data_IF_864598103563
#
_entry.id   IF_864598103563
#
_cell.length_a   1.000
_cell.length_b   1.000
_cell.length_c   1.000
_cell.angle_alpha   90.00
_cell.angle_beta   90.00
_cell.angle_gamma   90.00
#
_symmetry.space_group_name_H-M   'P 1'
#
loop_
_entity.id
_entity.type
_entity.pdbx_description
1 polymer ?
#
# COMPACT_ATOMS: atom_id res chain seq x y z
N UNK A 1 11.08 -20.78 -19.73
CA UNK A 1 9.65 -20.47 -19.33
C UNK A 1 10.15 -20.23 -17.84
N UNK A 2 9.84 -18.31 -17.65
CA UNK A 2 10.82 -17.52 -16.76
C UNK A 2 9.43 -18.19 -15.59
N UNK A 3 9.29 -19.01 -14.50
CA UNK A 3 8.62 -19.07 -13.33
C UNK A 3 9.26 -18.08 -12.42
N UNK A 4 8.28 -16.90 -11.83
CA UNK A 4 8.70 -16.04 -10.69
C UNK A 4 7.80 -16.31 -10.20
N UNK A 5 7.46 -15.96 -8.64
CA UNK A 5 6.97 -16.22 -7.51
C UNK A 5 6.60 -15.33 -7.08
N UNK A 6 5.67 -14.54 -6.70
CA UNK A 6 5.26 -12.76 -5.99
C UNK A 6 6.31 -12.89 -5.16
N UNK A 7 5.87 -14.03 -4.06
CA UNK A 7 7.20 -14.02 -2.72
C UNK A 7 8.38 -13.41 -3.07
N UNK A 8 8.99 -13.86 -4.21
CA UNK A 8 10.33 -13.86 -4.57
C UNK A 8 10.55 -12.75 -5.00
N UNK A 9 10.00 -12.15 -5.68
CA UNK A 9 10.34 -10.55 -6.31
C UNK A 9 10.96 -9.87 -5.48
N UNK A 10 11.27 -9.51 -4.53
CA UNK A 10 12.06 -8.96 -4.18
C UNK A 10 13.58 -9.53 -3.78
N UNK A 11 13.99 -10.50 -4.04
CA UNK A 11 15.20 -11.10 -3.82
C UNK A 11 15.61 -10.45 -5.64
N UNK A 12 14.87 -11.14 -6.36
CA UNK A 12 15.08 -10.54 -7.70
C UNK A 12 15.35 -9.19 -8.03
N UNK A 13 14.00 -8.64 -7.23
CA UNK A 13 14.94 -6.66 -7.78
C UNK A 13 16.11 -6.52 -6.89
N UNK A 14 16.33 -6.65 -5.52
CA UNK A 14 17.70 -6.94 -5.11
C UNK A 14 19.00 -7.09 -5.73
N UNK A 15 18.58 -8.41 -6.44
CA UNK A 15 20.04 -8.86 -7.14
C UNK A 15 20.06 -7.45 -8.73
N UNK A 16 19.01 -7.31 -8.95
CA UNK A 16 19.16 -6.32 -10.56
C UNK A 16 19.14 -5.17 -10.29
N UNK A 17 19.54 -4.37 -8.73
CA UNK A 17 19.52 -2.99 -8.15
C UNK A 17 21.30 -3.14 -7.53
N UNK A 18 21.21 -4.16 -7.22
CA UNK A 18 22.45 -4.07 -6.00
C UNK A 18 23.52 -4.83 -6.80
N UNK A 19 24.98 -3.87 -7.89
CA UNK A 19 25.47 -4.99 -8.36
C UNK A 19 26.70 -5.64 -7.98
N UNK A 20 26.67 -6.28 -6.55
CA UNK A 20 27.59 -7.06 -5.79
C UNK A 20 26.17 -8.16 -6.45
N UNK A 21 25.33 -8.51 -5.91
CA UNK A 21 24.27 -9.42 -6.26
C UNK A 21 23.72 -9.60 -7.17
N UNK A 22 23.85 -8.99 -8.16
CA UNK A 22 23.44 -9.53 -9.52
C UNK A 22 24.60 -9.55 -11.26
N UNK A 23 24.73 -10.89 -11.33
CA UNK A 23 25.16 -11.02 -12.35
C UNK A 23 24.78 -10.39 -13.80
N UNK A 24 25.52 -9.87 -14.90
CA UNK A 24 25.06 -9.41 -16.37
C UNK A 24 23.74 -10.03 -16.85
N UNK A 25 23.61 -11.24 -16.62
CA UNK A 25 22.58 -11.61 -17.12
C UNK A 25 21.68 -12.92 -16.70
N UNK A 26 22.06 -13.05 -15.01
CA UNK A 26 21.53 -13.65 -14.38
C UNK A 26 21.10 -13.04 -12.84
N UNK A 27 20.18 -12.76 -12.63
CA UNK A 27 19.76 -12.34 -10.93
C UNK A 27 20.14 -13.62 -10.13
N UNK A 28 21.41 -14.31 -9.95
CA UNK A 28 22.04 -15.54 -9.26
C UNK A 28 20.90 -15.29 -7.64
N UNK A 29 21.00 -14.17 -7.12
CA UNK A 29 21.08 -13.89 -5.48
C UNK A 29 19.32 -14.43 -5.28
N UNK A 30 18.80 -14.25 -6.65
CA UNK A 30 17.23 -14.01 -6.50
C UNK A 30 16.88 -15.80 -6.80
N UNK A 31 17.73 -16.57 -7.67
CA UNK A 31 17.45 -17.76 -7.79
C UNK A 31 18.03 -18.27 -6.86
N UNK A 32 18.89 -17.83 -6.32
CA UNK A 32 20.16 -18.63 -4.81
C UNK A 32 19.08 -18.88 -3.69
N UNK A 33 18.39 -17.91 -3.56
CA UNK A 33 17.40 -17.52 -2.69
C UNK A 33 16.27 -18.38 -2.84
N UNK A 34 15.68 -18.76 -3.99
CA UNK A 34 14.40 -19.27 -4.11
C UNK A 34 14.86 -20.63 -4.10
N UNK A 35 15.67 -21.09 -4.77
CA UNK A 35 16.40 -22.58 -3.89
C UNK A 35 16.49 -23.11 -2.93
N UNK A 36 16.76 -21.61 -2.17
CA UNK A 36 17.31 -22.36 -0.49
C UNK A 36 15.69 -22.48 -0.13
N UNK A 37 15.12 -21.39 -0.51
CA UNK A 37 13.38 -21.57 -0.10
C UNK A 37 12.64 -22.53 -0.15
N UNK A 38 12.57 -22.87 -1.70
CA UNK A 38 11.80 -23.69 -2.19
C UNK A 38 12.59 -25.55 -1.24
N UNK A 39 13.91 -25.39 -1.59
CA UNK A 39 14.64 -26.37 -1.13
C UNK A 39 14.54 -26.93 0.50
N UNK A 40 13.96 -25.96 1.63
CA UNK A 40 14.28 -26.05 2.97
C UNK A 40 13.02 -26.62 2.91
N UNK A 41 11.87 -25.30 2.12
CA UNK A 41 10.45 -25.69 2.36
C UNK A 41 9.87 -27.56 1.76
N UNK A 42 10.65 -28.05 0.79
CA UNK A 42 10.65 -29.30 0.23
C UNK A 42 11.13 -30.47 1.04
N UNK A 43 12.07 -30.02 1.64
CA UNK A 43 12.60 -30.74 2.90
C UNK A 43 12.03 -30.77 3.93
N UNK A 44 11.20 -29.65 4.71
CA UNK A 44 10.37 -30.10 5.78
C UNK A 44 9.46 -31.06 5.59
N UNK A 45 8.64 -30.65 4.57
CA UNK A 45 7.68 -31.46 4.00
C UNK A 45 8.53 -33.08 3.73
N UNK A 46 8.88 -33.37 3.05
CA UNK A 46 9.63 -34.59 2.90
C UNK A 46 9.97 -35.36 4.12
N UNK A 47 10.54 -34.63 5.21
CA UNK A 47 10.83 -34.48 6.62
C UNK A 47 9.46 -35.08 7.48
N UNK A 48 8.80 -34.33 7.52
CA UNK A 48 7.25 -34.71 7.83
C UNK A 48 6.64 -36.00 7.78
N UNK A 49 7.03 -36.21 6.11
CA UNK A 49 5.89 -37.94 6.11
C UNK A 49 7.50 -39.10 6.36
N UNK A 50 8.81 -38.22 6.47
CA UNK A 50 9.36 -39.31 6.63
C UNK A 50 9.97 -39.37 7.71
N UNK A 51 10.06 -38.62 8.63
CA UNK A 51 10.41 -38.88 10.17
C UNK A 51 9.37 -39.52 10.82
N UNK A 52 10.30 -40.86 11.81
CA UNK A 52 9.62 -41.50 12.81
C UNK A 52 9.03 -40.76 14.06
N UNK A 53 8.52 -41.42 15.05
CA UNK A 53 7.97 -41.04 15.83
C UNK A 53 8.64 -39.88 16.83
N UNK A 54 8.21 -39.11 17.07
CA UNK A 54 9.06 -37.31 17.35
C UNK A 54 9.97 -37.79 18.52
N UNK A 55 11.52 -37.51 18.55
CA UNK A 55 12.58 -37.63 19.55
C UNK A 55 11.28 -36.73 21.01
N UNK A 56 11.62 -37.77 22.18
CA UNK A 56 11.02 -37.90 23.24
C UNK A 56 11.25 -36.83 23.98
N UNK A 57 12.38 -36.30 24.24
CA UNK A 57 13.09 -35.24 24.42
C UNK A 57 12.42 -33.47 23.72
N UNK A 58 12.64 -33.48 22.70
CA UNK A 58 12.13 -32.63 21.26
C UNK A 58 9.82 -32.81 22.17
N UNK A 59 9.41 -33.59 22.02
CA UNK A 59 8.21 -33.11 22.18
C UNK A 59 8.20 -32.63 23.77
N UNK A 60 8.82 -33.16 24.83
CA UNK A 60 8.86 -32.48 26.25
C UNK A 60 8.76 -31.03 25.94
N UNK A 61 10.11 -30.23 25.28
CA UNK A 61 10.36 -28.80 24.96
C UNK A 61 9.00 -28.54 24.36
N UNK A 62 8.49 -28.87 23.37
CA UNK A 62 7.34 -28.37 22.68
C UNK A 62 5.79 -28.33 23.47
N UNK A 63 6.00 -29.27 24.77
CA UNK A 63 4.66 -29.23 25.44
C UNK A 63 5.03 -28.15 26.40
N UNK A 64 6.07 -27.80 27.09
CA UNK A 64 6.48 -27.00 27.89
C UNK A 64 6.24 -25.77 27.70
N UNK A 65 6.45 -25.21 26.24
CA UNK A 65 6.56 -23.84 25.40
C UNK A 65 5.21 -24.00 24.71
N UNK A 66 4.56 -24.58 25.07
CA UNK A 66 3.41 -24.52 24.74
C UNK A 66 2.29 -24.04 25.88
N UNK A 67 2.89 -24.50 27.27
CA UNK A 67 2.42 -24.41 28.66
C UNK A 67 2.48 -23.07 28.58
N UNK A 68 3.57 -22.51 28.03
CA UNK A 68 4.24 -20.63 28.22
C UNK A 68 3.03 -19.99 27.11
N UNK A 69 1.67 -20.40 27.50
CA UNK A 69 0.71 -19.29 26.59
C UNK A 69 1.10 -18.47 26.52
N UNK A 70 1.52 -17.45 26.59
CA UNK A 70 1.73 -16.26 25.83
C UNK A 70 2.57 -16.24 24.69
N UNK A 71 3.82 -16.57 25.20
CA UNK A 71 5.04 -17.28 24.42
C UNK A 71 4.62 -17.96 22.37
N UNK A 72 3.36 -18.90 23.02
CA UNK A 72 2.69 -19.53 21.69
C UNK A 72 1.75 -18.78 21.23
N UNK A 73 0.84 -18.07 21.66
CA UNK A 73 0.28 -17.17 21.37
C UNK A 73 0.76 -15.96 20.69
N UNK A 74 2.27 -15.59 21.12
CA UNK A 74 2.63 -14.90 20.17
C UNK A 74 3.17 -15.33 18.49
N UNK A 75 3.90 -16.02 18.95
CA UNK A 75 4.51 -17.21 17.83
C UNK A 75 3.03 -17.31 16.87
N UNK A 76 2.21 -17.60 17.38
CA UNK A 76 0.71 -18.15 16.27
C UNK A 76 0.38 -16.40 15.45
N UNK A 77 0.48 -15.41 16.05
CA UNK A 77 0.02 -14.07 15.57
C UNK A 77 1.43 -13.64 14.28
N UNK A 78 2.72 -13.99 15.20
CA UNK A 78 3.88 -14.04 14.20
C UNK A 78 3.62 -14.59 13.05
N UNK A 79 3.44 -16.12 13.20
CA UNK A 79 3.14 -16.50 11.99
C UNK A 79 2.29 -16.48 10.96
N UNK A 80 0.75 -16.10 11.40
CA UNK A 80 -0.41 -15.34 10.50
C UNK A 80 0.02 -14.21 10.20
N UNK A 81 0.90 -12.95 10.78
CA UNK A 81 1.00 -11.97 10.05
C UNK A 81 2.30 -11.91 8.93
N UNK A 82 3.21 -12.78 9.12
CA UNK A 82 4.08 -13.67 8.29
C UNK A 82 3.72 -14.10 6.79
N UNK A 83 2.21 -14.77 6.96
CA UNK A 83 1.76 -15.70 6.25
C UNK A 83 1.11 -14.51 5.34
N UNK A 84 0.30 -13.37 5.93
CA UNK A 84 -0.40 -12.45 5.47
C UNK A 84 1.06 -11.24 4.39
N UNK A 85 2.13 -11.21 5.62
CA UNK A 85 3.10 -9.83 4.25
C UNK A 85 3.45 -11.15 2.96
N UNK A 86 3.65 -12.32 3.48
CA UNK A 86 3.49 -12.95 2.10
C UNK A 86 2.94 -13.49 0.98
N UNK A 87 1.46 -13.10 1.02
CA UNK A 87 0.77 -13.34 -0.02
C UNK A 87 0.58 -11.94 -0.91
N UNK A 88 1.89 -11.02 -0.88
CA UNK A 88 1.82 -9.89 -1.63
C UNK A 88 0.88 -9.10 -1.84
N UNK A 89 0.97 -8.90 -3.43
CA UNK A 89 0.05 -8.09 -4.32
C UNK A 89 -1.56 -8.85 -4.51
N UNK A 90 -1.14 -10.18 -3.98
CA UNK A 90 -2.80 -10.73 -3.85
C UNK A 90 -3.48 -10.22 -2.70
N UNK A 91 -2.98 -9.44 -1.96
CA UNK A 91 -4.15 -8.92 -0.69
C UNK A 91 -4.37 -7.20 -0.79
N UNK A 92 -3.28 -6.44 -1.07
CA UNK A 92 -2.77 -5.50 -1.19
C UNK A 92 -1.84 -5.05 -2.18
N UNK A 93 -2.36 -4.49 -3.14
CA UNK A 93 -1.74 -3.77 -4.72
C UNK A 93 -2.58 -2.91 -5.74
N UNK A 94 -1.55 -2.56 -6.20
CA UNK A 94 -2.22 -1.39 -7.78
C UNK A 94 -2.51 -2.67 -8.65
N UNK A 95 -2.09 -3.63 -8.93
CA UNK A 95 -1.80 -4.09 -10.06
C UNK A 95 -3.09 -5.89 -10.18
N UNK A 96 -3.47 -5.45 -11.17
CA UNK A 96 -4.88 -6.47 -11.38
C UNK A 96 -4.43 -7.81 -11.38
N UNK A 97 -5.20 -8.79 -10.00
CA UNK A 97 -4.56 -10.35 -9.90
C UNK A 97 -4.94 -10.64 -11.03
N UNK A 98 -5.95 -10.72 -12.15
CA UNK A 98 -6.32 -11.33 -13.26
C UNK A 98 -7.10 -10.31 -14.09
N UNK A 99 -6.50 -9.70 -15.65
CA UNK A 99 -7.52 -9.41 -16.72
C UNK A 99 -8.02 -10.18 -17.36
N UNK A 100 -9.30 -10.09 -18.01
CA UNK A 100 -9.35 -10.73 -19.60
C UNK A 100 -9.82 -9.74 -20.35
N UNK A 101 -9.00 -9.55 -21.55
CA UNK A 101 -9.00 -8.62 -22.67
C UNK A 101 -8.91 -9.32 -23.70
N UNK A 102 -9.54 -8.73 -24.87
CA UNK A 102 -9.71 -9.79 -26.31
C UNK A 102 -9.30 -11.20 -26.08
N UNK A 103 -10.05 -11.91 -25.55
CA UNK A 103 -10.08 -13.30 -25.36
C UNK A 103 -9.35 -13.96 -24.79
N UNK A 104 -7.97 -13.05 -24.05
CA UNK A 104 -6.93 -13.80 -23.42
C UNK A 104 -6.86 -13.22 -22.07
N UNK A 105 -6.70 -14.09 -20.92
CA UNK A 105 -6.34 -13.86 -19.55
C UNK A 105 -5.01 -13.43 -19.29
N UNK A 106 -4.96 -12.31 -18.54
CA UNK A 106 -3.10 -12.00 -18.44
C UNK A 106 -3.72 -11.77 -16.60
N UNK A 107 -2.18 -11.99 -16.14
CA UNK A 107 -2.26 -11.85 -14.71
C UNK A 107 -0.94 -11.09 -14.01
N UNK A 108 -1.54 -9.56 -14.04
CA UNK A 108 -0.56 -8.89 -13.96
C UNK A 108 0.24 -8.99 -12.61
N UNK A 109 -0.24 -8.73 -11.26
CA UNK A 109 0.33 -8.95 -10.40
C UNK A 109 1.28 -9.90 -10.15
N UNK A 110 1.26 -10.96 -11.20
CA UNK A 110 2.32 -12.34 -11.69
C UNK A 110 3.26 -11.73 -12.61
N UNK A 111 3.51 -10.53 -13.07
CA UNK A 111 4.18 -10.78 -14.22
C UNK A 111 5.84 -10.04 -13.70
N UNK A 112 6.86 -10.02 -13.67
CA UNK A 112 7.87 -9.70 -13.65
C UNK A 112 8.26 -7.84 -14.03
N UNK A 113 7.11 -7.55 -14.95
CA UNK A 113 6.84 -6.05 -15.61
C UNK A 113 6.07 -5.72 -15.29
N UNK A 114 5.88 -4.43 -15.54
CA UNK A 114 4.53 -3.63 -15.43
C UNK A 114 4.00 -3.22 -17.20
N UNK A 115 2.86 -4.11 -16.86
CA UNK A 115 2.13 -3.45 -18.40
C UNK A 115 1.44 -2.33 -18.58
N UNK A 116 1.53 -1.70 -19.85
CA UNK A 116 1.34 -0.26 -20.14
C UNK A 116 -0.33 -0.14 -20.47
N UNK A 117 -0.46 0.52 -20.55
CA UNK A 117 -1.80 1.37 -20.83
C UNK A 117 -2.34 1.29 -22.69
N UNK A 118 -1.42 1.08 -23.09
CA UNK A 118 -1.53 0.81 -24.86
C UNK A 118 -1.57 -1.01 -24.55
N UNK A 119 -1.49 -1.56 -23.82
CA UNK A 119 -1.33 -3.03 -23.95
C UNK A 119 -3.21 -3.58 -23.41
N UNK A 120 -3.69 -2.54 -23.29
CA UNK A 120 -5.38 -2.41 -22.91
C UNK A 120 -6.05 -1.48 -24.07
N UNK A 121 -5.82 -1.31 -25.08
CA UNK A 121 -6.17 -0.84 -26.00
C UNK A 121 -6.27 0.87 -25.92
N UNK A 122 -5.62 1.36 -25.12
CA UNK A 122 -5.63 3.13 -24.53
C UNK A 122 -4.41 3.61 -25.40
N UNK A 123 -5.15 4.54 -26.61
CA UNK A 123 -3.90 4.90 -27.24
C UNK A 123 -3.62 6.68 -27.26
N UNK A 124 -4.19 7.10 -26.12
CA UNK A 124 -4.32 8.52 -25.62
C UNK A 124 -2.74 9.10 -25.04
N UNK A 125 -2.53 9.91 -24.40
CA UNK A 125 -1.16 10.71 -24.12
C UNK A 125 -1.06 9.64 -23.18
N UNK A 126 -1.63 9.20 -22.42
CA UNK A 126 -1.22 8.25 -21.20
C UNK A 126 -1.13 6.65 -22.21
N UNK A 127 -0.51 6.29 -23.06
CA UNK A 127 -0.29 5.32 -23.15
C UNK A 127 0.75 4.44 -23.28
N UNK A 128 1.44 5.41 -22.61
CA UNK A 128 3.51 4.64 -22.47
C UNK A 128 3.40 4.14 -20.50
N UNK A 129 2.46 5.32 -19.99
CA UNK A 129 2.11 4.78 -18.60
C UNK A 129 2.06 3.68 -18.34
N UNK A 130 2.25 2.67 -17.10
CA UNK A 130 2.02 2.23 -16.46
C UNK A 130 0.02 1.59 -16.56
N UNK A 131 -0.16 0.51 -16.73
CA UNK A 131 -1.60 0.52 -16.82
C UNK A 131 -2.68 1.28 -15.64
N UNK A 132 -3.39 1.94 -15.67
CA UNK A 132 -4.14 1.90 -14.46
C UNK A 132 -5.78 0.86 -14.50
N UNK A 133 -5.24 -0.42 -13.83
CA UNK A 133 -6.11 -1.20 -14.14
C UNK A 133 -7.72 -1.25 -13.03
N UNK A 134 -7.21 0.41 -11.95
CA UNK A 134 -8.55 0.52 -11.27
C UNK A 134 -9.16 1.78 -12.00
N UNK A 135 -9.16 2.30 -13.27
CA UNK A 135 -9.41 2.62 -14.07
C UNK A 135 -9.99 1.97 -15.12
N UNK A 136 -9.27 0.63 -15.40
CA UNK A 136 -10.02 0.00 -16.64
C UNK A 136 -11.21 -0.85 -15.87
N UNK A 137 -10.82 -1.29 -14.67
CA UNK A 137 -12.11 -2.14 -13.79
C UNK A 137 -13.67 -0.90 -13.85
N UNK A 138 -13.39 0.09 -13.71
CA UNK A 138 -14.52 1.26 -14.17
C UNK A 138 -15.13 1.24 -15.52
N UNK A 139 -13.91 1.42 -16.36
CA UNK A 139 -14.58 1.22 -17.83
C UNK A 139 -15.35 0.29 -18.16
N UNK A 140 -14.49 -0.96 -17.81
CA UNK A 140 -15.03 -2.52 -18.00
C UNK A 140 -16.42 -2.67 -17.35
N UNK A 141 -16.70 -2.09 -16.47
CA UNK A 141 -17.47 -2.36 -15.62
C UNK A 141 -19.12 -2.80 -15.85
N UNK A 142 -19.54 -2.81 -17.13
CA UNK A 142 -20.66 -3.04 -17.98
C UNK A 142 -20.07 -3.97 -19.47
N UNK A 143 -18.77 -4.28 -19.59
CA UNK A 143 -18.89 -5.02 -20.61
C UNK A 143 -18.37 -6.28 -20.49
N UNK A 144 -19.38 -6.97 -21.53
CA UNK A 144 -19.15 -8.73 -21.33
C UNK A 144 -17.81 -8.86 -21.49
N UNK A 145 -17.35 -8.39 -22.29
CA UNK A 145 -15.61 -9.07 -22.88
C UNK A 145 -14.43 -8.70 -22.01
N UNK A 146 -14.86 -7.97 -21.67
CA UNK A 146 -12.99 -7.12 -20.87
C UNK A 146 -13.61 -7.35 -19.24
N UNK A 147 -12.49 -7.45 -18.34
CA UNK A 147 -12.90 -7.95 -17.02
C UNK A 147 -11.47 -8.05 -16.16
N UNK A 148 -11.69 -6.94 -15.08
CA UNK A 148 -10.58 -6.73 -14.54
C UNK A 148 -10.66 -7.46 -12.88
N UNK A 149 -10.07 -8.11 -12.49
CA UNK A 149 -10.08 -9.10 -10.60
C UNK A 149 -9.05 -8.01 -9.99
N UNK A 150 -9.12 -7.28 -8.69
CA UNK A 150 -8.52 -6.36 -8.22
C UNK A 150 -8.67 -7.10 -7.02
N UNK A 151 -6.97 -6.93 -6.50
CA UNK A 151 -6.96 -7.46 -4.73
C UNK A 151 -8.14 -6.79 -3.80
N UNK A 152 -8.02 -7.45 -2.65
CA UNK A 152 -8.56 -6.51 -1.83
C UNK A 152 -8.89 -5.03 -1.05
N UNK A 153 -7.91 -4.88 -1.45
CA UNK A 153 -7.34 -3.43 -0.91
C UNK A 153 -6.75 -3.05 -2.08
N UNK A 154 -7.00 -1.92 -3.33
CA UNK A 154 -6.52 -1.93 -5.24
C UNK A 154 -5.78 -0.68 -4.42
N UNK A 155 -4.91 -0.68 -3.43
CA UNK A 155 -3.59 0.73 -3.58
C UNK A 155 -2.33 0.27 -3.22
N UNK A 156 -1.62 1.05 -3.97
CA UNK A 156 -0.13 0.76 -3.59
C UNK A 156 0.41 1.35 -2.54
N UNK A 157 0.67 0.38 -1.29
CA UNK A 157 1.44 0.98 -0.11
C UNK A 157 2.19 2.24 -0.13
N UNK A 158 2.65 2.43 -1.34
CA UNK A 158 4.32 3.62 -1.09
C UNK A 158 3.82 4.38 -3.21
N UNK A 159 3.72 5.32 -3.33
CA UNK A 159 3.48 6.13 -4.10
C UNK A 159 2.45 6.09 -5.31
N UNK A 160 1.37 6.08 -4.33
CA UNK A 160 -0.09 6.12 -4.92
C UNK A 160 -0.94 6.64 -3.93
N UNK A 161 -0.57 8.27 -4.37
CA UNK A 161 -1.41 9.64 -4.19
C UNK A 161 -2.52 9.49 -4.81
N UNK A 162 -3.53 9.40 -3.65
CA UNK A 162 -4.90 9.56 -3.79
C UNK A 162 -5.51 11.17 -3.86
N UNK A 163 -6.58 11.18 -5.13
CA UNK A 163 -6.86 12.96 -5.15
C UNK A 163 -7.69 13.13 -3.69
N UNK A 164 -8.61 13.92 -3.56
CA UNK A 164 -9.29 14.31 -2.30
C UNK A 164 -10.66 13.62 -2.10
N UNK A 165 -10.68 12.93 -1.32
CA UNK A 165 -11.35 11.56 -1.05
C UNK A 165 -12.98 12.79 -1.04
N UNK A 166 -14.31 11.59 -1.13
CA UNK A 166 -15.80 12.89 -1.30
C UNK A 166 -16.22 11.58 -0.19
N UNK A 167 -17.63 12.00 0.73
CA UNK A 167 -18.77 11.27 1.21
C UNK A 167 -19.96 11.71 0.72
N UNK A 168 -21.13 10.64 0.30
CA UNK A 168 -22.34 11.64 0.25
C UNK A 168 -22.91 12.05 0.97
N UNK A 169 -23.51 13.04 0.56
CA UNK A 169 -24.76 13.98 1.80
C UNK A 169 -26.11 13.43 1.78
N UNK A 170 -26.25 12.98 3.01
CA UNK A 170 -28.48 13.16 2.64
C UNK A 170 -28.73 14.28 3.12
N UNK A 171 -29.77 14.20 2.59
CA UNK A 171 -31.04 15.56 2.67
C UNK A 171 -32.16 15.39 4.09
N UNK A 172 -32.33 16.14 5.26
CA UNK A 172 -33.07 15.87 6.41
C UNK A 172 -33.79 17.27 6.73
N UNK A 173 -35.28 17.54 6.63
CA UNK A 173 -35.74 18.69 6.75
C UNK A 173 -35.08 19.71 6.01
N UNK A 174 -34.60 19.80 4.67
CA UNK A 174 -34.15 21.01 4.28
C UNK A 174 -32.68 21.02 4.50
N UNK A 175 -31.98 20.30 5.69
CA UNK A 175 -30.15 20.57 5.85
C UNK A 175 -29.64 19.14 5.61
N UNK A 176 -28.54 19.65 4.99
CA UNK A 176 -27.32 18.33 4.86
C UNK A 176 -26.85 17.95 5.73
N UNK A 177 -26.58 16.52 5.46
CA UNK A 177 -25.83 15.75 6.82
C UNK A 177 -25.04 14.75 6.04
N UNK A 178 -24.37 14.35 6.99
CA UNK A 178 -22.92 13.17 6.93
C UNK A 178 -23.81 12.03 7.11
N UNK A 179 -23.52 10.86 6.56
CA UNK A 179 -24.18 9.35 7.15
C UNK A 179 -23.26 9.23 8.63
N UNK A 180 -24.34 8.95 9.39
CA UNK A 180 -24.26 8.79 10.93
C UNK A 180 -23.52 10.27 12.05
N UNK A 181 -24.10 11.23 11.32
CA UNK A 181 -24.34 12.45 11.96
C UNK A 181 -25.51 12.65 11.97
N UNK A 182 -25.57 13.42 13.50
CA UNK A 182 -27.12 13.96 13.56
C UNK A 182 -27.16 15.70 13.15
N UNK A 183 -25.48 16.12 13.13
CA UNK A 183 -25.52 17.39 12.88
C UNK A 183 -25.35 18.34 11.82
N UNK A 184 -26.07 19.21 11.54
CA UNK A 184 -25.81 20.05 10.34
C UNK A 184 -24.40 19.89 9.41
N UNK A 185 -24.22 19.44 8.15
CA UNK A 185 -22.99 19.62 7.83
C UNK A 185 -22.44 21.07 7.63
N UNK A 186 -20.78 21.09 8.18
CA UNK A 186 -20.13 22.13 7.71
C UNK A 186 -18.84 22.06 6.67
N UNK A 187 -18.67 22.34 6.22
CA UNK A 187 -17.78 22.54 5.24
C UNK A 187 -17.68 22.59 3.32
N UNK A 188 -16.87 22.03 3.03
CA UNK A 188 -16.87 22.09 1.37
C UNK A 188 -17.51 21.30 0.53
N UNK A 189 -18.32 21.03 -0.02
CA UNK A 189 -18.90 20.53 -0.81
C UNK A 189 -18.77 20.75 -1.95
N UNK A 190 -19.03 19.67 -2.98
CA UNK A 190 -18.78 19.27 -4.30
C UNK A 190 -19.89 18.33 -5.16
N UNK A 191 -20.38 18.86 -6.51
CA UNK A 191 -20.81 17.51 -7.24
C UNK A 191 -19.13 17.45 -8.51
N UNK A 192 -19.38 16.27 -8.58
CA UNK A 192 -18.31 15.59 -10.01
C UNK A 192 -18.68 15.37 -10.78
N UNK A 193 -18.07 15.37 -12.00
CA UNK A 193 -17.80 14.80 -13.26
C UNK A 193 -17.35 13.38 -13.08
N UNK A 194 -16.67 13.40 -12.53
CA UNK A 194 -16.08 12.03 -11.60
C UNK A 194 -15.32 11.83 -10.41
N UNK A 195 -16.35 11.07 -9.36
CA UNK A 195 -15.79 11.14 -8.43
C UNK A 195 -14.60 10.44 -8.00
N UNK A 196 -13.79 9.53 -8.73
CA UNK A 196 -12.86 8.87 -8.53
C UNK A 196 -11.28 9.68 -8.93
N UNK A 197 -11.72 10.31 -9.93
CA UNK A 197 -10.24 11.26 -10.33
C UNK A 197 -10.86 12.50 -9.01
N UNK A 198 -11.59 12.84 -8.95
CA UNK A 198 -11.68 13.97 -8.22
C UNK A 198 -11.86 15.24 -8.63
N UNK A 199 -12.39 14.95 -10.09
CA UNK A 199 -13.09 16.03 -11.36
C UNK A 199 -14.18 16.48 -10.80
N UNK A 200 -14.28 17.91 -10.16
CA UNK A 200 -14.96 18.82 -9.85
C UNK A 200 -16.02 19.55 -10.65
N UNK A 201 -17.28 19.46 -11.04
CA UNK A 201 -18.22 20.10 -11.66
C UNK A 201 -18.30 21.70 -10.98
N UNK A 202 -19.10 21.64 -9.63
CA UNK A 202 -19.07 22.57 -8.76
C UNK A 202 -18.83 22.07 -7.45
N UNK A 203 -17.95 23.18 -6.55
CA UNK A 203 -17.65 23.18 -5.28
C UNK A 203 -18.49 24.27 -4.71
N UNK A 204 -19.36 23.83 -3.50
CA UNK A 204 -20.10 25.27 -2.41
C UNK A 204 -19.65 25.02 -1.09
N UNK A 205 -19.90 25.79 -0.64
CA UNK A 205 -19.47 26.44 1.03
C UNK A 205 -20.58 26.01 1.49
N UNK A 206 -20.77 25.00 2.52
CA UNK A 206 -22.48 24.96 3.10
C UNK A 206 -21.80 25.06 4.92
N UNK A 207 -22.62 25.73 5.44
CA UNK A 207 -22.65 26.53 7.27
C UNK A 207 -24.14 25.99 7.69
N UNK A 208 -23.97 25.13 8.08
CA UNK A 208 -25.53 24.35 8.83
C UNK A 208 -26.37 23.65 8.32
N UNK A 209 -25.48 23.17 7.04
CA UNK A 209 -26.52 21.88 6.34
C UNK A 209 -26.72 22.95 5.13
N UNK A 210 -27.02 24.45 4.94
CA UNK A 210 -27.04 25.22 3.94
C UNK A 210 -25.71 25.79 3.03
N UNK A 211 -26.25 26.15 1.89
CA UNK A 211 -25.75 26.89 1.01
C UNK A 211 -25.32 28.08 1.56
N UNK A 212 -24.24 28.47 1.95
CA UNK A 212 -23.61 29.98 2.58
C UNK A 212 -22.56 30.03 2.17
N UNK A 213 -21.66 30.99 1.15
CA UNK A 213 -20.41 31.54 0.62
C UNK A 213 -20.61 31.58 -0.82
N UNK A 214 -19.09 31.30 -1.35
CA UNK A 214 -18.79 31.17 -2.48
C UNK A 214 -18.84 30.18 -3.13
N UNK A 215 -19.61 29.59 -4.35
CA UNK A 215 -19.94 28.33 -5.06
C UNK A 215 -18.86 28.62 -6.25
N UNK A 216 -18.27 27.91 -7.21
CA UNK A 216 -17.47 27.95 -7.99
C UNK A 216 -17.94 26.46 -8.88
N UNK A 217 -17.83 26.57 -10.13
CA UNK A 217 -17.74 25.81 -11.46
C UNK A 217 -17.10 25.17 -12.23
N UNK A 218 -16.26 24.16 -12.72
CA UNK A 218 -15.63 24.10 -13.65
C UNK A 218 -15.94 23.24 -14.76
N UNK A 219 -15.72 23.07 -16.23
CA UNK A 219 -16.10 22.67 -17.32
C UNK A 219 -15.05 21.44 -17.29
N UNK A 220 -15.03 20.27 -18.15
CA UNK A 220 -14.61 19.08 -18.49
C UNK A 220 -13.49 19.24 -18.25
N UNK A 221 -12.65 20.24 -19.29
CA UNK A 221 -11.02 20.61 -19.37
C UNK A 221 -10.57 21.18 -17.95
N UNK A 222 -11.52 21.34 -17.16
CA UNK A 222 -11.15 21.95 -15.58
C UNK A 222 -10.95 23.30 -15.48
N UNK A 223 -11.30 24.39 -16.65
CA UNK A 223 -11.48 25.32 -16.44
C UNK A 223 -12.48 26.09 -15.74
N UNK A 224 -12.29 27.53 -14.62
CA UNK A 224 -13.20 27.33 -14.25
C UNK A 224 -14.37 28.62 -14.92
N UNK A 225 -15.22 28.07 -15.33
CA UNK A 225 -16.43 29.01 -16.06
C UNK A 225 -17.59 29.28 -14.97
N UNK A 226 -17.77 29.39 -13.80
CA UNK A 226 -18.77 29.74 -13.18
C UNK A 226 -18.24 29.96 -11.81
N UNK A 227 -18.80 30.99 -11.35
CA UNK A 227 -19.10 31.91 -9.92
C UNK A 227 -20.28 32.04 -9.06
N UNK A 228 -20.24 31.78 -8.11
CA UNK A 228 -22.06 31.97 -7.64
C UNK A 228 -21.61 32.83 -5.99
N UNK A 229 -22.19 33.43 -5.44
CA UNK A 229 -22.61 33.54 -3.89
C UNK A 229 -24.21 33.28 -3.35
N UNK A 230 -23.92 32.49 -2.54
CA UNK A 230 -24.83 32.02 -1.69
C UNK A 230 -25.05 32.36 -0.58
N UNK A 231 -26.48 33.04 0.32
CA UNK A 231 -26.89 32.96 1.79
C UNK A 231 -27.68 32.10 2.09
N UNK A 232 -27.69 31.22 2.84
CA UNK A 232 -28.64 30.44 3.56
C UNK A 232 -29.58 29.47 2.57
N UNK A 233 -29.15 28.79 1.43
CA UNK A 233 -29.51 28.44 0.37
C UNK A 233 -29.74 29.02 -0.82
N UNK A 234 -29.90 30.28 -0.88
CA UNK A 234 -30.61 31.45 -1.30
C UNK A 234 -29.44 31.64 -2.39
N UNK A 235 -29.51 32.40 -3.43
CA UNK A 235 -28.74 32.69 -4.85
C UNK A 235 -28.43 33.69 -5.07
N UNK A 236 -27.35 34.89 -4.38
CA UNK A 236 -27.14 36.15 -4.31
C UNK A 236 -26.66 36.87 -5.81
N UNK A 237 -25.54 36.25 -6.49
CA UNK A 237 -25.24 36.60 -7.38
C UNK A 237 -24.64 35.47 -7.87
N UNK A 238 -24.69 35.31 -9.41
CA UNK A 238 -24.06 34.40 -10.30
C UNK A 238 -23.21 35.56 -11.29
N UNK A 239 -22.15 34.36 -11.80
CA UNK A 239 -21.36 34.93 -13.13
C UNK A 239 -21.01 33.89 -14.38
N UNK A 240 -21.50 33.79 -15.03
CA UNK A 240 -21.21 32.20 -15.70
C UNK A 240 -20.17 33.10 -17.23
N UNK A 241 -19.00 32.47 -17.04
CA UNK A 241 -18.07 33.15 -18.43
C UNK A 241 -17.63 31.84 -19.38
N UNK A 242 -18.16 30.60 -19.39
CA UNK A 242 -18.53 29.17 -20.14
C UNK A 242 -18.95 29.63 -21.74
N UNK A 243 -18.34 28.82 -21.98
CA UNK A 243 -19.03 28.49 -23.63
C UNK A 243 -20.16 27.49 -23.50
N UNK A 244 -21.33 28.02 -24.17
CA UNK A 244 -22.51 28.06 -24.26
C UNK A 244 -23.73 28.11 -23.47
N UNK A 245 -24.67 27.97 -22.89
CA UNK A 245 -25.90 28.20 -22.37
C UNK A 245 -25.35 27.82 -20.75
N UNK A 246 -25.31 28.51 -19.78
CA UNK A 246 -25.30 28.35 -18.04
C UNK A 246 -26.51 27.03 -18.00
N UNK A 247 -27.83 27.30 -18.01
CA UNK A 247 -28.55 26.18 -17.84
C UNK A 247 -28.12 25.31 -18.16
N UNK A 248 -27.68 24.46 -19.78
CA UNK A 248 -27.01 23.18 -19.73
C UNK A 248 -25.73 23.24 -19.08
N UNK A 249 -24.99 23.69 -18.57
CA UNK A 249 -23.94 23.63 -18.22
C UNK A 249 -24.14 23.07 -16.98
N UNK A 250 -25.12 24.00 -16.40
CA UNK A 250 -25.49 23.30 -14.38
C UNK A 250 -26.35 22.71 -14.41
N UNK A 251 -27.17 22.21 -15.87
CA UNK A 251 -27.68 20.39 -15.56
C UNK A 251 -27.33 18.91 -16.12
N UNK A 252 -25.78 19.57 -16.54
CA UNK A 252 -24.97 18.61 -16.59
C UNK A 252 -25.24 17.10 -15.67
N UNK A 253 -24.50 15.75 -16.30
CA UNK A 253 -24.89 14.76 -15.53
C UNK A 253 -24.26 14.56 -14.61
N UNK A 254 -24.01 15.07 -12.84
CA UNK A 254 -23.01 15.25 -12.08
C UNK A 254 -23.59 14.15 -11.01
N UNK A 255 -22.67 13.49 -10.24
CA UNK A 255 -22.82 13.47 -8.84
C UNK A 255 -23.62 13.93 -8.24
N UNK A 256 -24.53 13.39 -6.82
CA UNK A 256 -24.52 14.26 -6.08
C UNK A 256 -24.04 14.78 -4.83
N UNK A 257 -24.54 15.45 -4.24
CA UNK A 257 -23.83 16.36 -3.14
C UNK A 257 -23.14 15.74 -2.43
N UNK A 258 -21.81 15.56 -2.05
CA UNK A 258 -20.62 14.83 -1.76
C UNK A 258 -19.74 16.24 -0.77
N UNK A 259 -19.86 15.94 0.46
CA UNK A 259 -18.81 16.33 1.27
C UNK A 259 -16.99 16.27 0.76
N UNK A 260 -16.29 16.97 0.83
CA UNK A 260 -15.06 17.02 0.28
C UNK A 260 -14.25 16.58 1.40
N UNK A 261 -13.17 15.39 1.02
CA UNK A 261 -12.45 15.58 2.08
C UNK A 261 -10.89 15.54 1.92
N UNK A 262 -9.95 16.32 2.37
CA UNK A 262 -8.33 16.62 1.81
C UNK A 262 -7.75 15.32 2.32
N UNK A 263 -6.78 15.39 2.28
CA UNK A 263 -5.98 14.67 2.99
C UNK A 263 -4.86 15.15 4.38
N UNK A 264 -5.17 14.71 5.49
CA UNK A 264 -5.70 13.35 6.00
C UNK A 264 -6.86 13.09 6.30
N UNK A 265 -7.67 12.44 5.07
CA UNK A 265 -9.03 12.14 5.09
C UNK A 265 -9.41 10.86 6.02
N UNK A 266 -10.33 10.96 7.14
CA UNK A 266 -10.98 9.86 7.85
C UNK A 266 -11.34 8.65 6.99
N UNK A 267 -11.50 7.38 7.99
CA UNK A 267 -11.87 6.25 6.67
C UNK A 267 -13.50 7.08 6.18
N UNK A 268 -13.33 6.12 4.82
CA UNK A 268 -14.39 6.25 4.19
C UNK A 268 -14.11 4.98 3.39
N UNK A 269 -15.31 4.18 3.63
CA UNK A 269 -15.93 2.71 3.03
C UNK A 269 -16.27 2.89 1.93
N UNK A 270 -16.96 3.55 1.76
CA UNK A 270 -17.98 3.91 0.31
C UNK A 270 -16.55 4.11 -0.76
N UNK A 271 -15.69 4.74 -0.43
CA UNK A 271 -14.45 4.90 -1.59
C UNK A 271 -13.41 3.89 -1.15
N UNK A 272 -13.61 2.96 -0.69
CA UNK A 272 -12.79 1.72 -0.37
C UNK A 272 -11.55 2.72 0.64
N UNK A 273 -11.38 3.61 0.98
CA UNK A 273 -10.64 3.81 2.46
C UNK A 273 -10.55 3.49 3.58
N UNK A 274 -10.71 2.42 4.08
CA UNK A 274 -11.20 1.70 4.96
C UNK A 274 -10.86 2.04 6.44
N UNK A 275 -9.22 2.50 6.35
CA UNK A 275 -8.71 3.87 7.64
C UNK A 275 -8.30 4.98 7.34
N UNK A 276 -8.86 5.29 6.22
CA UNK A 276 -8.58 6.56 5.97
C UNK A 276 -7.46 6.69 5.08
N UNK A 277 -6.69 7.95 4.86
CA UNK A 277 -5.62 8.28 4.29
C UNK A 277 -4.92 9.27 4.89
N UNK A 278 -3.58 8.95 4.76
CA UNK A 278 -2.10 9.73 5.33
C UNK A 278 -2.28 11.42 5.01
N UNK A 279 -1.16 12.07 5.36
CA UNK A 279 -1.38 13.74 4.86
C UNK A 279 -0.40 13.22 3.52
N UNK A 280 -0.01 12.57 2.85
CA UNK A 280 0.32 12.70 1.82
C UNK A 280 -0.60 12.08 0.51
N UNK A 281 -1.76 11.44 1.41
CA UNK A 281 -2.66 11.01 0.50
C UNK A 281 -2.84 9.21 0.32
N UNK A 282 -1.63 8.53 0.77
CA UNK A 282 -1.66 6.96 0.83
C UNK A 282 -2.90 6.47 1.28
N UNK A 283 -3.88 5.56 1.27
CA UNK A 283 -4.58 4.77 2.14
C UNK A 283 -3.23 4.07 2.88
N UNK A 284 -3.95 4.15 4.42
CA UNK A 284 -3.87 3.45 5.68
C UNK A 284 -3.78 2.36 5.66
N UNK A 285 -4.60 1.82 5.27
CA UNK A 285 -4.18 0.13 4.83
C UNK A 285 -3.35 -0.26 4.28
N UNK A 286 -3.19 -0.01 3.21
CA UNK A 286 -2.48 -0.37 2.02
C UNK A 286 -0.66 0.39 2.38
N UNK A 287 -0.71 1.28 3.67
CA UNK A 287 0.49 1.99 3.65
C UNK A 287 1.39 0.45 5.16
N UNK A 288 0.12 0.00 5.91
CA UNK A 288 0.56 -0.41 7.00
C UNK A 288 0.42 -1.70 6.38
N UNK A 289 0.43 -2.47 5.18
CA UNK A 289 0.62 -3.88 5.16
C UNK A 289 1.88 -3.55 4.26
N UNK A 290 2.40 -2.25 3.71
CA UNK A 290 3.44 -2.30 2.68
C UNK A 290 4.43 -2.24 4.09
N UNK A 291 4.11 -1.59 5.62
CA UNK A 291 5.11 -1.10 6.42
C UNK A 291 5.48 -2.98 7.24
N UNK A 292 3.94 -3.78 7.30
CA UNK A 292 4.40 -5.12 7.47
C UNK A 292 5.63 -5.88 6.67
N UNK A 293 5.29 -6.01 5.69
CA UNK A 293 5.88 -6.70 4.31
C UNK A 293 7.80 -5.97 4.83
N UNK A 294 7.96 -4.91 4.93
CA UNK A 294 9.49 -4.29 5.24
C UNK A 294 9.65 -4.98 6.28
N UNK A 295 9.06 -4.88 7.60
CA UNK A 295 9.38 -5.32 8.85
C UNK A 295 9.80 -6.17 8.60
N UNK A 296 9.22 -7.80 8.15
CA UNK A 296 9.36 -9.16 7.94
C UNK A 296 10.81 -9.21 7.62
N UNK A 297 10.59 -8.72 5.90
CA UNK A 297 12.02 -8.96 5.11
C UNK A 297 13.45 -8.18 5.82
N UNK A 298 13.05 -7.71 6.71
CA UNK A 298 14.51 -6.89 7.69
C UNK A 298 14.64 -7.74 8.74
N UNK A 299 13.62 -8.10 9.36
CA UNK A 299 13.80 -9.14 10.49
C UNK A 299 14.63 -10.17 10.17
N UNK A 300 13.62 -11.20 9.12
CA UNK A 300 13.99 -12.29 8.23
C UNK A 300 15.77 -12.46 7.96
N UNK A 301 16.57 -11.50 7.72
CA UNK A 301 17.96 -11.07 7.13
C UNK A 301 18.95 -10.53 8.56
N UNK A 302 18.39 -9.54 9.26
CA UNK A 302 18.86 -9.10 10.45
C UNK A 302 18.51 -9.99 11.87
N UNK A 303 18.02 -10.58 11.89
CA UNK A 303 18.04 -11.83 12.89
C UNK A 303 19.48 -12.71 12.28
N UNK A 304 19.14 -13.63 11.66
CA UNK A 304 20.43 -14.62 11.50
C UNK A 304 21.89 -13.52 11.13
N UNK A 305 21.63 -13.11 10.91
CA UNK A 305 23.27 -12.02 10.50
C UNK A 305 23.44 -11.72 11.78
N UNK A 306 23.04 -10.90 12.89
CA UNK A 306 23.37 -10.66 14.02
C UNK A 306 23.36 -11.67 15.08
N UNK A 307 22.89 -12.98 14.78
CA UNK A 307 22.78 -14.39 15.45
C UNK A 307 23.93 -14.58 15.22
N UNK A 308 24.42 -14.97 13.87
CA UNK A 308 25.66 -15.41 13.76
C UNK A 308 26.77 -14.94 13.93
N UNK A 309 26.68 -14.07 13.43
CA UNK A 309 27.84 -12.80 14.24
C UNK A 309 28.43 -12.75 15.63
N UNK A 310 27.43 -12.86 16.57
CA UNK A 310 27.24 -12.94 18.10
C UNK A 310 27.61 -14.11 18.14
N UNK A 311 27.11 -14.85 17.87
CA UNK A 311 27.42 -16.28 18.32
C UNK A 311 28.94 -16.93 18.02
N UNK A 312 29.44 -16.21 16.97
CA UNK A 312 30.74 -16.44 16.57
C UNK A 312 31.83 -16.04 17.36
N UNK A 313 31.61 -14.77 17.82
CA UNK A 313 32.10 -14.31 18.53
C UNK A 313 32.08 -14.91 19.91
N UNK A 314 31.15 -15.33 20.44
CA UNK A 314 30.68 -15.56 21.72
C UNK A 314 31.48 -17.01 22.00
N UNK A 315 31.32 -17.76 21.04
CA UNK A 315 31.96 -18.94 20.66
C UNK A 315 33.79 -18.99 20.67
N UNK A 316 34.11 -17.66 19.87
CA UNK A 316 35.81 -17.42 19.97
C UNK A 316 35.88 -17.00 21.46
N UNK A 317 35.30 -15.97 21.90
CA UNK A 317 35.73 -15.37 23.52
C UNK A 317 35.84 -16.64 24.18
N UNK A 318 35.01 -17.76 24.75
CA UNK A 318 34.42 -18.51 25.56
C UNK A 318 35.66 -19.95 25.07
N UNK A 319 36.07 -20.01 23.39
CA UNK A 319 37.12 -20.88 23.33
C UNK A 319 38.73 -20.67 23.32
N UNK A 320 38.98 -19.56 22.87
CA UNK A 320 40.03 -18.91 23.60
C UNK A 320 40.31 -17.97 24.91
N UNK A 321 39.46 -17.33 25.08
CA UNK A 321 39.66 -16.84 26.90
C UNK A 321 40.68 -16.14 26.69
N UNK A 322 41.11 -15.90 27.68
CA UNK A 322 42.17 -14.67 28.43
C UNK A 322 42.08 -13.41 27.95
N UNK A 323 43.18 -13.23 27.02
CA UNK A 323 43.68 -11.42 26.63
C UNK A 323 42.29 -11.57 25.33
N UNK A 324 41.88 -11.91 24.19
CA UNK A 324 41.10 -12.39 23.41
C UNK A 324 39.51 -11.82 23.73
N UNK A 325 38.99 -12.51 24.79
CA UNK A 325 37.94 -12.43 25.98
C UNK A 325 37.67 -10.90 26.18
N UNK A 326 39.03 -10.44 26.81
CA UNK A 326 38.95 -9.17 27.64
C UNK A 326 38.89 -8.14 26.70
N UNK A 327 39.71 -8.54 25.42
CA UNK A 327 39.42 -7.43 23.98
C UNK A 327 38.36 -7.14 23.86
N UNK A 328 37.65 -8.41 23.54
CA UNK A 328 36.11 -8.43 23.07
C UNK A 328 35.20 -8.03 23.90
N UNK A 329 35.15 -8.14 25.53
CA UNK A 329 34.58 -7.59 26.26
C UNK A 329 34.79 -5.92 26.71
N UNK A 330 35.66 -5.59 26.41
CA UNK A 330 36.30 -4.04 26.60
C UNK A 330 35.48 -3.54 25.62
N UNK A 331 35.76 -3.69 23.86
CA UNK A 331 34.99 -3.30 22.58
C UNK A 331 33.60 -3.35 22.91
N UNK A 332 33.06 -4.08 23.24
CA UNK A 332 31.57 -4.08 23.45
C UNK A 332 31.15 -3.35 24.90
N UNK A 333 32.24 -3.10 26.12
CA UNK A 333 31.91 -2.14 27.04
C UNK A 333 31.68 -0.82 26.24
N UNK A 334 32.80 -0.40 25.65
CA UNK A 334 32.96 0.74 24.81
C UNK A 334 31.45 1.28 23.61
N UNK A 335 30.94 -0.03 23.13
CA UNK A 335 30.20 0.30 22.06
C UNK A 335 28.84 0.67 23.01
N UNK A 336 28.08 -0.08 24.08
CA UNK A 336 27.46 -0.31 24.67
C UNK A 336 27.50 1.24 25.50
N UNK A 337 28.73 1.64 25.80
CA UNK A 337 28.21 2.96 26.33
C UNK A 337 28.31 3.79 25.34
N UNK A 338 27.86 3.66 23.95
CA UNK A 338 27.83 5.14 23.29
C UNK A 338 26.09 4.90 23.01
N UNK A 339 25.58 6.27 23.46
CA UNK A 339 24.20 6.57 22.90
C UNK A 339 23.61 5.98 21.46
N UNK A 340 22.37 5.18 21.54
CA UNK A 340 22.17 4.51 20.27
C UNK A 340 21.40 5.24 19.23
N UNK A 341 21.15 6.29 19.60
CA UNK A 341 20.76 7.93 18.51
C UNK A 341 21.88 8.49 18.05
N UNK A 342 22.97 8.69 18.65
CA UNK A 342 24.08 9.26 17.64
C UNK A 342 24.80 8.12 16.72
N UNK A 343 24.93 6.97 16.78
CA UNK A 343 25.55 5.93 16.23
C UNK A 343 24.47 5.74 15.05
N UNK A 344 23.51 5.57 14.96
CA UNK A 344 22.04 5.91 14.23
C UNK A 344 22.42 7.23 13.14
N UNK A 345 22.43 8.13 13.99
CA UNK A 345 22.75 9.87 13.00
C UNK A 345 24.01 9.67 12.24
N UNK A 346 25.08 9.05 12.69
CA UNK A 346 26.26 8.90 12.27
C UNK A 346 26.18 7.87 10.89
N UNK A 347 25.45 6.63 11.14
CA UNK A 347 25.72 6.15 10.16
C UNK A 347 24.44 6.20 9.21
N UNK A 348 23.43 7.08 9.33
CA UNK A 348 22.24 7.50 8.42
C UNK A 348 23.10 8.57 7.76
N UNK A 349 23.88 9.31 8.18
CA UNK A 349 24.51 10.53 7.28
C UNK A 349 25.54 9.53 6.28
N UNK A 350 26.00 8.49 6.38
CA UNK A 350 26.88 7.90 5.57
C UNK A 350 25.90 7.52 4.36
N UNK A 351 25.32 7.03 4.60
CA UNK A 351 23.78 6.71 3.40
C UNK A 351 24.18 7.50 2.04
N UNK A 352 24.01 7.59 1.20
CA UNK A 352 23.64 8.05 -0.29
C UNK A 352 22.36 8.74 -0.40
N UNK A 353 22.01 9.88 -0.40
CA UNK A 353 20.64 10.12 -0.53
C UNK A 353 19.70 9.31 -1.17
N UNK A 354 20.46 8.44 -2.29
CA UNK A 354 19.84 8.12 -3.31
C UNK A 354 19.06 6.51 -3.12
N UNK A 355 19.51 5.86 -1.46
CA UNK A 355 19.15 4.90 -0.87
C UNK A 355 18.40 5.43 0.51
N UNK A 356 18.18 6.69 0.88
CA UNK A 356 17.06 7.33 1.71
C UNK A 356 15.94 7.19 1.08
N UNK A 357 15.20 6.56 1.65
CA UNK A 357 14.03 6.21 0.87
C UNK A 357 12.95 7.48 1.12
#
# INVERSE_FOLDING_TARGET
MKLSLPTARWFFEVSRNVPLLGGPDLPWFGWLSVVLLCGWGLMTVIRSFTAGPPNPVTVRRIRRFREIRRGYVSLLILIFLGGIAALDQVVVGKRALAVHHEGKWTFPAFLPYDLKNRDFGITDGSADAPADYRRLKRVWHDSKESRVIMPLVPYDPTGDTLQPRSRGLFQNEGSYHEPGSRKPYYGLVAKYHDIAEARMHLRYTMRNGRLTGPADGWNNDGLQVYRAEYKDGQLLSETYSGEGDKEAFLSLPTSDLRAVKYHPAPPIPEEGNWLGTTSQGYDVVAYLYGGLQVNFKAALIYLPLTYLIGVVIGMLMGYFGGWFDLVMDRLIEVFSNMPFLFVVIIFSSMVPERYKG
#
